data_IF_318345331464
#
_entry.id   IF_318345331464
#
_cell.length_a   1.000
_cell.length_b   1.000
_cell.length_c   1.000
_cell.angle_alpha   90.00
_cell.angle_beta   90.00
_cell.angle_gamma   90.00
#
_symmetry.space_group_name_H-M   'P 1'
#
loop_
_entity.id
_entity.type
_entity.pdbx_description
1 polymer ?
#
# COMPACT_ATOMS: atom_id res chain seq x y z
N UNK A 1 -4.36 21.49 14.63
CA UNK A 1 -4.40 22.60 13.80
C UNK A 1 -5.52 22.91 13.29
N UNK A 2 -5.91 24.23 13.64
CA UNK A 2 -7.45 24.23 12.66
C UNK A 2 -7.42 24.84 10.90
N UNK A 3 -7.76 24.23 10.16
CA UNK A 3 -7.48 23.96 8.70
C UNK A 3 -8.08 25.52 8.26
N UNK A 4 -9.27 25.92 8.98
CA UNK A 4 -10.01 27.12 8.38
C UNK A 4 -9.09 28.09 8.39
N UNK A 5 -8.20 28.61 9.16
CA UNK A 5 -6.88 29.13 9.66
C UNK A 5 -5.28 29.42 8.82
N UNK A 6 -5.88 28.43 7.84
CA UNK A 6 -4.34 28.66 7.03
C UNK A 6 -4.63 28.35 5.25
N UNK A 7 -6.24 28.16 5.11
CA UNK A 7 -6.51 27.76 3.69
C UNK A 7 -8.28 27.81 3.69
N UNK A 8 -8.39 28.11 2.56
CA UNK A 8 -10.21 28.20 2.17
C UNK A 8 -10.64 27.20 1.37
N UNK A 9 -11.53 26.11 1.69
CA UNK A 9 -12.43 24.99 1.07
C UNK A 9 -12.16 25.28 -0.55
N UNK A 10 -12.28 26.52 -1.39
CA UNK A 10 -11.75 26.12 -2.96
C UNK A 10 -10.60 26.22 -3.10
N UNK A 11 -9.37 26.03 -1.98
CA UNK A 11 -8.12 25.29 -2.30
C UNK A 11 -8.06 24.07 -2.58
N UNK A 12 -8.53 23.14 -1.97
CA UNK A 12 -9.23 21.69 -1.99
C UNK A 12 -9.93 21.16 -3.36
N UNK A 13 -9.36 20.42 -4.32
CA UNK A 13 -9.47 20.05 -5.07
C UNK A 13 -10.19 18.78 -5.38
N UNK A 14 -11.50 18.01 -5.81
CA UNK A 14 -11.81 15.93 -5.45
C UNK A 14 -10.52 15.91 -6.06
N UNK A 15 -9.90 14.47 -4.83
CA UNK A 15 -8.36 13.53 -5.67
C UNK A 15 -9.11 12.55 -6.24
N UNK A 16 -9.70 11.86 -4.54
CA UNK A 16 -9.92 10.06 -5.14
C UNK A 16 -11.48 10.36 -4.04
N UNK A 17 -12.19 8.82 -4.01
CA UNK A 17 -13.52 8.45 -3.26
C UNK A 17 -13.20 7.10 -3.07
N UNK A 18 -13.01 6.39 -1.74
CA UNK A 18 -13.01 5.14 -1.83
C UNK A 18 -14.69 5.07 -0.75
N UNK A 19 -14.92 3.78 -0.14
CA UNK A 19 -16.15 3.43 0.23
C UNK A 19 -16.44 4.08 1.86
N UNK A 20 -15.79 4.58 1.80
CA UNK A 20 -15.26 5.51 3.70
C UNK A 20 -14.49 6.86 3.76
N UNK A 21 -14.19 7.32 2.90
CA UNK A 21 -13.12 8.42 2.95
C UNK A 21 -13.45 8.89 1.59
N UNK A 22 -12.91 10.52 1.29
CA UNK A 22 -12.83 10.96 0.23
C UNK A 22 -11.10 12.29 0.61
N UNK A 23 -10.82 12.09 -0.27
CA UNK A 23 -9.66 12.77 -0.09
C UNK A 23 -9.64 14.11 -1.38
N UNK A 24 -9.02 15.04 -0.75
CA UNK A 24 -9.00 16.27 -1.85
C UNK A 24 -7.50 16.74 -1.67
N UNK A 25 -7.13 17.48 -2.82
CA UNK A 25 -5.76 17.73 -3.31
C UNK A 25 -5.86 19.26 -2.74
N UNK A 26 -4.51 19.76 -2.02
CA UNK A 26 -4.46 21.14 -2.36
C UNK A 26 -4.06 21.13 -3.65
N UNK A 27 -4.29 22.62 -3.79
CA UNK A 27 -4.06 23.38 -4.96
C UNK A 27 -3.71 24.55 -4.55
N UNK A 28 -4.34 25.95 -3.29
CA UNK A 28 -3.63 26.78 -3.23
C UNK A 28 -2.25 27.47 -2.79
N UNK A 29 -2.45 28.42 -2.45
CA UNK A 29 -0.67 29.21 -2.38
C UNK A 29 0.06 28.60 -1.44
N UNK A 30 -0.50 28.07 0.10
CA UNK A 30 -0.09 27.76 1.80
C UNK A 30 1.36 26.68 1.58
N UNK A 31 2.44 27.23 1.69
CA UNK A 31 3.82 26.34 1.49
C UNK A 31 3.76 25.02 2.51
N UNK A 32 2.64 25.11 3.59
CA UNK A 32 2.60 24.05 4.09
C UNK A 32 2.06 22.91 3.92
N UNK A 33 1.10 23.16 2.97
CA UNK A 33 -0.42 22.27 2.25
C UNK A 33 0.15 22.18 1.23
N UNK A 34 1.29 22.64 0.84
CA UNK A 34 1.53 21.90 -0.64
C UNK A 34 2.01 20.76 -0.54
N UNK A 35 1.19 19.92 -1.64
CA UNK A 35 1.41 18.25 -1.62
C UNK A 35 1.12 17.78 -0.65
N UNK A 36 -0.18 18.35 0.26
CA UNK A 36 -1.12 17.36 1.18
C UNK A 36 -2.38 16.99 0.41
N UNK A 37 -2.90 16.01 1.05
CA UNK A 37 -4.22 15.23 0.82
C UNK A 37 -5.24 15.71 2.45
N UNK A 38 -6.18 15.96 1.84
CA UNK A 38 -7.22 16.25 3.13
C UNK A 38 -8.00 15.22 2.97
N UNK A 39 -7.95 13.85 3.80
CA UNK A 39 -9.32 13.11 4.00
C UNK A 39 -10.00 13.35 5.06
N UNK A 40 -11.41 12.97 4.45
CA UNK A 40 -12.62 13.37 5.05
C UNK A 40 -13.32 11.86 5.16
N UNK A 41 -14.10 12.00 6.15
CA UNK A 41 -15.05 10.49 6.22
C UNK A 41 -16.24 10.87 6.04
N UNK A 42 -16.91 9.74 4.82
CA UNK A 42 -18.02 9.83 4.43
C UNK A 42 -18.96 8.98 5.17
N UNK A 43 -20.30 9.54 4.47
CA UNK A 43 -22.08 9.38 5.87
C UNK A 43 -21.98 8.13 6.07
N UNK A 44 -21.72 7.46 7.35
CA UNK A 44 -22.41 5.87 7.68
C UNK A 44 -22.92 5.66 8.36
N UNK A 45 -23.15 4.59 8.84
CA UNK A 45 -24.46 4.05 9.80
C UNK A 45 -23.53 4.62 10.86
N UNK A 46 -24.10 4.84 12.41
CA UNK A 46 -23.65 5.07 13.23
C UNK A 46 -23.15 3.91 14.00
N UNK A 47 -23.52 2.76 14.14
CA UNK A 47 -23.16 1.40 14.33
C UNK A 47 -21.80 0.82 13.41
N UNK A 48 -21.48 1.34 12.04
CA UNK A 48 -20.16 1.16 11.59
C UNK A 48 -19.66 2.27 11.57
N UNK A 49 -19.50 3.40 12.12
CA UNK A 49 -18.83 4.02 12.29
C UNK A 49 -17.53 4.00 12.91
N UNK A 50 -16.86 4.42 12.50
CA UNK A 50 -15.23 5.35 13.54
C UNK A 50 -15.08 6.38 12.91
N UNK A 51 -14.87 7.23 14.04
CA UNK A 51 -14.45 8.74 13.59
C UNK A 51 -13.16 8.81 13.28
N UNK A 52 -12.72 10.16 12.58
CA UNK A 52 -11.62 10.28 12.41
C UNK A 52 -10.32 10.29 13.63
N UNK A 53 -10.65 10.87 14.90
CA UNK A 53 -9.97 11.31 15.88
C UNK A 53 -9.51 9.52 16.29
N UNK A 54 -10.50 8.22 16.66
CA UNK A 54 -10.20 6.94 17.10
C UNK A 54 -9.67 6.29 15.90
N UNK A 55 -9.69 6.48 14.83
CA UNK A 55 -8.65 6.33 13.74
C UNK A 55 -6.74 6.81 13.94
N UNK A 56 -7.19 7.67 13.55
CA UNK A 56 -5.86 8.61 14.20
C UNK A 56 -5.23 8.08 15.64
N UNK A 57 -5.69 7.84 16.36
CA UNK A 57 -5.29 7.18 17.38
C UNK A 57 -4.90 5.60 17.67
N UNK A 58 -5.34 4.88 16.76
CA UNK A 58 -5.61 3.57 16.42
C UNK A 58 -4.32 3.70 15.79
N UNK A 59 -3.90 4.42 14.64
CA UNK A 59 -2.73 4.36 13.76
C UNK A 59 -1.82 4.90 14.35
N UNK A 60 -1.45 6.08 15.36
CA UNK A 60 -0.10 6.48 16.25
C UNK A 60 -0.20 5.33 17.22
N UNK A 61 -0.82 4.70 17.73
CA UNK A 61 -0.43 4.05 19.16
C UNK A 61 -0.16 2.50 19.11
N UNK A 62 -0.91 1.88 17.47
CA UNK A 62 -1.10 0.25 17.19
C UNK A 62 -0.03 0.40 16.22
N UNK A 63 -0.36 1.23 15.29
CA UNK A 63 0.22 0.88 13.58
C UNK A 63 1.52 1.67 13.75
N UNK A 64 2.05 2.12 13.83
CA UNK A 64 3.52 3.00 14.49
C UNK A 64 4.81 1.86 14.81
N UNK A 65 4.28 1.47 15.78
CA UNK A 65 4.87 0.46 16.69
C UNK A 65 5.36 -0.40 15.79
N UNK A 66 4.27 -1.05 14.71
CA UNK A 66 4.63 -2.50 13.95
C UNK A 66 5.29 -2.10 12.64
N UNK A 67 5.22 -0.60 12.04
CA UNK A 67 5.62 0.05 11.26
C UNK A 67 6.16 1.22 10.91
N UNK A 68 7.15 1.32 12.02
CA UNK A 68 7.59 2.84 12.55
C UNK A 68 8.02 3.69 11.03
N UNK A 69 9.04 2.97 10.30
CA UNK A 69 9.17 3.81 9.01
C UNK A 69 8.62 3.96 8.17
N UNK A 70 7.43 3.06 7.78
CA UNK A 70 6.68 2.74 6.55
C UNK A 70 4.69 3.55 6.64
N UNK A 71 4.33 3.97 7.41
CA UNK A 71 3.55 4.66 8.04
C UNK A 71 3.59 6.14 7.03
N UNK A 72 3.03 6.59 6.58
CA UNK A 72 3.18 8.23 6.30
C UNK A 72 2.70 8.79 7.10
N UNK A 73 3.27 10.25 7.15
CA UNK A 73 3.19 10.81 8.28
C UNK A 73 1.70 11.55 8.42
N UNK A 74 1.15 10.95 9.23
CA UNK A 74 -0.15 11.64 9.52
C UNK A 74 -0.76 12.90 10.25
N UNK A 75 -1.71 13.67 10.03
CA UNK A 75 -1.54 14.98 11.03
C UNK A 75 -3.29 14.88 10.91
N UNK A 76 -3.42 15.00 12.58
CA UNK A 76 -4.99 15.20 13.04
C UNK A 76 -5.47 16.86 12.57
N UNK A 77 -6.13 17.16 11.85
CA UNK A 77 -6.43 18.51 11.57
C UNK A 77 -8.11 18.75 12.41
N UNK A 78 -8.10 20.04 12.87
CA UNK A 78 -9.85 20.54 12.73
C UNK A 78 -10.31 21.13 11.82
N UNK A 79 -11.38 20.52 11.45
CA UNK A 79 -12.51 20.85 10.48
C UNK A 79 -13.42 21.64 11.40
N UNK A 80 -13.38 22.68 10.91
CA UNK A 80 -14.58 24.15 10.96
C UNK A 80 -15.96 23.40 10.04
N UNK A 81 -17.27 23.87 10.59
CA UNK A 81 -18.14 23.23 9.84
C UNK A 81 -18.35 23.64 8.83
N UNK A 82 -18.24 25.32 8.62
CA UNK A 82 -18.70 25.76 7.54
C UNK A 82 -17.64 25.31 6.42
N UNK A 83 -16.50 25.29 6.74
CA UNK A 83 -15.99 24.38 5.87
C UNK A 83 -15.93 23.14 5.10
N UNK A 84 -16.40 22.30 5.96
CA UNK A 84 -16.37 21.06 5.58
C UNK A 84 -17.65 20.87 5.15
N UNK A 85 -18.96 21.69 5.17
CA UNK A 85 -20.31 22.16 4.26
C UNK A 85 -20.15 22.42 2.88
N UNK A 86 -19.00 23.77 3.16
CA UNK A 86 -18.72 24.17 1.48
C UNK A 86 -18.05 22.56 0.90
N UNK A 87 -17.14 21.88 1.37
CA UNK A 87 -16.79 20.64 -0.07
C UNK A 87 -17.85 19.71 0.36
N UNK A 88 -19.51 19.48 1.50
CA UNK A 88 -19.71 18.52 0.93
C UNK A 88 -20.84 19.11 -0.21
N UNK A 89 -21.25 20.29 -0.01
CA UNK A 89 -22.13 21.06 -1.49
C UNK A 89 -21.76 20.31 -2.93
N UNK A 90 -20.76 19.49 -2.64
CA UNK A 90 -20.40 18.85 -4.26
C UNK A 90 -21.19 17.62 -4.63
N UNK A 91 -22.22 17.20 -3.22
CA UNK A 91 -22.81 15.84 -3.54
C UNK A 91 -21.90 14.80 -2.40
N UNK A 92 -21.06 15.41 -1.87
CA UNK A 92 -20.28 14.07 -1.43
C UNK A 92 -20.69 13.13 -0.26
N UNK A 93 -21.43 13.51 0.07
CA UNK A 93 -22.30 12.75 2.04
C UNK A 93 -21.10 12.76 2.15
N UNK A 94 -20.95 13.93 3.26
CA UNK A 94 -20.09 13.43 4.36
C UNK A 94 -20.29 13.39 5.28
N UNK A 95 -19.34 13.07 6.78
CA UNK A 95 -19.71 13.32 7.89
C UNK A 95 -19.84 14.09 8.76
N UNK A 96 -20.92 14.99 8.49
CA UNK A 96 -20.74 16.87 9.25
C UNK A 96 -20.48 17.16 10.53
N UNK A 97 -21.19 16.26 11.17
CA UNK A 97 -20.55 16.37 13.13
C UNK A 97 -19.23 15.63 13.39
N UNK A 98 -18.43 15.14 12.02
CA UNK A 98 -17.36 14.52 12.48
C UNK A 98 -16.02 16.36 12.50
N UNK A 99 -15.51 16.48 13.92
CA UNK A 99 -14.69 17.00 13.81
C UNK A 99 -13.40 17.53 13.48
N UNK A 100 -12.94 15.86 13.19
CA UNK A 100 -11.53 16.21 12.69
C UNK A 100 -11.78 15.78 10.92
N UNK A 101 -10.58 15.66 10.05
CA UNK A 101 -9.46 15.55 9.19
C UNK A 101 -8.43 14.92 9.20
N UNK A 102 -7.79 14.14 8.40
CA UNK A 102 -6.76 14.06 8.04
C UNK A 102 -5.70 14.40 7.22
N UNK A 103 -4.77 15.26 7.10
CA UNK A 103 -3.96 15.47 6.61
C UNK A 103 -2.71 14.60 6.04
N UNK A 104 -2.42 14.39 4.85
CA UNK A 104 -1.41 13.27 4.57
C UNK A 104 -0.64 13.66 3.48
N UNK A 105 0.80 13.65 2.99
CA UNK A 105 1.56 13.80 2.45
C UNK A 105 0.70 13.01 0.94
N UNK A 106 0.70 13.76 -0.42
CA UNK A 106 0.49 13.02 -1.35
C UNK A 106 1.74 12.55 -2.17
N UNK A 107 1.74 11.05 -1.99
CA UNK A 107 2.95 10.64 -2.58
C UNK A 107 2.74 10.61 -4.01
N UNK A 108 1.91 10.29 -4.94
CA UNK A 108 1.61 10.78 -6.38
C UNK A 108 1.38 12.42 -6.63
N UNK A 109 1.94 12.87 -5.84
CA UNK A 109 2.66 13.98 -6.24
C UNK A 109 3.58 14.67 -7.24
N UNK A 110 2.93 15.31 -8.17
CA UNK A 110 3.78 14.99 -9.88
C UNK A 110 3.14 14.57 -10.88
N UNK A 111 4.00 14.89 -12.21
CA UNK A 111 3.86 14.53 -13.12
C UNK A 111 3.58 13.01 -13.66
N UNK A 112 2.79 11.79 -12.90
CA UNK A 112 2.82 10.60 -13.11
C UNK A 112 1.48 10.07 -14.29
N UNK A 113 2.13 9.62 -15.40
CA UNK A 113 0.98 8.59 -16.12
C UNK A 113 0.89 7.86 -15.34
N UNK A 114 -0.44 7.12 -15.39
CA UNK A 114 -0.92 6.10 -14.31
C UNK A 114 -1.66 4.91 -15.49
N UNK A 115 -1.49 4.00 -14.61
CA UNK A 115 -1.49 2.47 -15.96
C UNK A 115 -2.18 1.21 -14.41
N UNK A 116 -3.85 1.03 -14.69
CA UNK A 116 -4.54 0.31 -13.99
C UNK A 116 -3.92 -1.64 -14.27
N UNK A 117 -2.83 -1.93 -14.07
CA UNK A 117 -2.91 -3.06 -13.88
C UNK A 117 -3.71 -4.04 -13.57
N UNK A 118 -4.22 -3.52 -12.63
CA UNK A 118 -5.47 -4.56 -12.23
C UNK A 118 -6.52 -3.51 -11.10
N UNK A 119 -7.48 -4.16 -10.12
CA UNK A 119 -8.41 -3.68 -8.94
C UNK A 119 -7.23 -3.43 -7.63
N UNK A 120 -6.73 -3.93 -8.04
CA UNK A 120 -5.13 -4.52 -6.55
C UNK A 120 -3.77 -3.92 -7.18
N UNK A 121 -3.68 -3.74 -7.96
CA UNK A 121 -2.50 -3.01 -8.46
C UNK A 121 -2.39 -1.99 -9.68
N UNK A 122 -1.53 -0.78 -9.37
CA UNK A 122 -2.01 0.55 -10.64
C UNK A 122 0.11 0.58 -10.35
N UNK A 123 -0.01 1.25 -11.62
CA UNK A 123 1.24 1.75 -11.74
C UNK A 123 1.46 3.11 -11.96
N UNK A 124 2.45 3.63 -11.48
CA UNK A 124 2.31 4.98 -11.87
C UNK A 124 4.21 5.21 -12.33
N UNK A 125 4.67 6.39 -13.24
CA UNK A 125 5.91 6.32 -13.88
C UNK A 125 5.88 8.22 -14.41
N UNK A 126 7.13 8.94 -14.10
CA UNK A 126 6.91 10.03 -14.67
C UNK A 126 7.41 9.63 -16.15
N UNK A 127 6.67 10.66 -17.04
CA UNK A 127 7.42 10.55 -18.58
C UNK A 127 6.88 11.96 -19.14
N UNK A 128 7.99 12.81 -18.46
CA UNK A 128 8.85 13.66 -19.12
C UNK A 128 9.79 13.69 -20.54
N UNK A 129 8.76 13.83 -21.05
CA UNK A 129 9.31 13.34 -22.84
C UNK A 129 10.97 12.51 -23.11
N UNK A 130 11.75 12.42 -21.95
CA UNK A 130 12.72 11.12 -22.24
C UNK A 130 13.65 10.59 -21.03
N UNK A 131 12.92 10.78 -19.67
CA UNK A 131 13.47 10.59 -18.31
C UNK A 131 12.39 10.49 -17.35
N UNK A 132 12.45 8.96 -17.30
CA UNK A 132 11.72 8.16 -16.05
C UNK A 132 12.89 8.20 -15.33
N UNK A 133 12.31 8.76 -14.37
CA UNK A 133 13.01 9.14 -13.09
C UNK A 133 12.73 8.50 -12.05
N UNK A 134 11.04 8.35 -11.83
CA UNK A 134 10.53 7.41 -10.49
C UNK A 134 9.19 6.94 -11.73
N UNK A 135 9.74 4.78 -10.75
CA UNK A 135 8.03 4.35 -10.88
C UNK A 135 7.49 3.83 -9.51
N UNK A 136 6.06 4.14 -9.20
CA UNK A 136 5.70 3.72 -8.20
C UNK A 136 4.97 2.90 -8.41
N UNK A 137 4.39 1.61 -7.64
CA UNK A 137 3.22 0.52 -7.75
C UNK A 137 2.36 0.98 -6.68
N UNK A 138 1.32 1.14 -6.78
CA UNK A 138 -0.07 1.15 -5.91
C UNK A 138 -0.45 0.14 -5.67
N UNK A 139 -0.30 -0.94 -4.52
CA UNK A 139 -0.30 -2.36 -4.30
C UNK A 139 -1.33 -2.84 -3.12
N UNK A 140 -2.47 -3.79 -3.29
CA UNK A 140 -2.94 -4.15 -1.87
C UNK A 140 -2.63 -5.43 -1.90
N UNK A 141 -1.69 -5.67 -0.99
CA UNK A 141 -0.85 -7.34 -0.74
C UNK A 141 -2.19 -8.11 -0.60
N UNK A 142 -3.06 -8.03 0.20
CA UNK A 142 -4.28 -8.37 0.82
C UNK A 142 -3.46 -9.32 1.93
N UNK A 143 -4.28 -11.10 1.38
CA UNK A 143 -4.29 -11.61 2.72
C UNK A 143 -2.76 -12.57 2.58
N UNK A 144 -1.62 -12.19 3.60
CA UNK A 144 0.21 -12.80 3.65
C UNK A 144 -0.26 -14.14 4.72
N UNK A 145 -0.40 -15.17 4.49
CA UNK A 145 -0.18 -16.31 5.02
C UNK A 145 1.14 -17.42 4.56
N UNK A 146 0.83 -18.74 5.30
CA UNK A 146 1.57 -19.57 4.40
C UNK A 146 0.74 -20.77 3.90
N UNK A 147 0.42 -20.93 2.65
CA UNK A 147 -0.51 -22.29 2.46
C UNK A 147 -0.26 -23.19 1.68
N UNK A 148 -0.81 -23.93 3.22
CA UNK A 148 -0.22 -25.41 3.19
C UNK A 148 -0.83 -26.30 2.50
N UNK A 149 -2.36 -26.56 2.67
CA UNK A 149 -3.43 -27.16 2.24
C UNK A 149 -3.80 -26.68 0.53
N UNK A 150 -4.50 -25.84 0.70
CA UNK A 150 -5.22 -25.18 -0.26
C UNK A 150 -4.95 -24.70 -1.37
N UNK A 151 -5.69 -25.50 -3.16
CA UNK A 151 -5.08 -24.83 -4.24
C UNK A 151 -5.43 -23.57 -4.66
N UNK A 152 -5.77 -22.67 -4.00
CA UNK A 152 -6.16 -21.23 -4.58
C UNK A 152 -5.98 -20.69 -2.67
N UNK A 153 -4.96 -19.20 -2.61
CA UNK A 153 -5.01 -18.80 -1.77
C UNK A 153 -6.35 -17.63 -1.62
N UNK A 154 -6.87 -17.24 -0.47
CA UNK A 154 -7.87 -16.76 -0.26
C UNK A 154 -8.37 -15.30 -0.65
N UNK A 155 -6.80 -14.80 -1.39
CA UNK A 155 -6.98 -13.69 -2.21
C UNK A 155 -7.36 -14.05 -4.09
N UNK A 156 -7.32 -15.44 -3.92
CA UNK A 156 -6.82 -15.66 -5.52
C UNK A 156 -8.67 -16.51 -5.61
N UNK A 157 -8.89 -17.01 -4.50
CA UNK A 157 -10.37 -17.76 -4.52
C UNK A 157 -11.23 -16.61 -4.65
N UNK A 158 -11.10 -15.60 -3.93
CA UNK A 158 -12.55 -14.45 -3.86
C UNK A 158 -12.11 -13.64 -5.53
N UNK A 159 -10.73 -13.23 -5.92
CA UNK A 159 -11.12 -13.15 -7.14
C UNK A 159 -11.78 -14.47 -8.21
N UNK A 160 -11.55 -15.28 -7.92
CA UNK A 160 -12.21 -16.21 -8.94
C UNK A 160 -14.14 -16.23 -8.85
N UNK A 161 -14.49 -16.35 -8.02
CA UNK A 161 -15.67 -16.00 -7.13
C UNK A 161 -16.27 -15.00 -7.59
N UNK A 162 -15.37 -13.74 -7.86
CA UNK A 162 -15.88 -12.08 -8.58
C UNK A 162 -15.70 -12.09 -9.87
N UNK A 163 -15.46 -13.47 -10.19
CA UNK A 163 -15.42 -13.34 -11.74
C UNK A 163 -13.93 -12.57 -12.38
N UNK A 164 -13.29 -11.93 -11.80
CA UNK A 164 -11.84 -11.33 -11.78
C UNK A 164 -11.03 -11.98 -12.62
N UNK A 165 -10.40 -12.04 -13.83
CA UNK A 165 -9.06 -12.69 -14.39
C UNK A 165 -7.70 -12.78 -13.00
N UNK A 166 -7.09 -13.78 -13.60
CA UNK A 166 -5.43 -14.10 -12.44
C UNK A 166 -5.01 -12.62 -12.91
N UNK A 167 -4.41 -11.95 -12.19
CA UNK A 167 -3.20 -11.20 -12.24
C UNK A 167 -2.08 -11.82 -11.74
N UNK A 168 -1.91 -11.40 -10.74
CA UNK A 168 -0.86 -12.27 -9.69
C UNK A 168 -1.22 -12.88 -8.45
N UNK A 169 -0.56 -13.72 -7.76
CA UNK A 169 -0.76 -14.20 -6.34
C UNK A 169 -0.12 -13.29 -5.58
N UNK A 170 -0.31 -12.81 -4.49
CA UNK A 170 0.46 -11.95 -3.70
C UNK A 170 1.10 -12.96 -2.55
N UNK A 171 0.91 -14.39 -2.37
CA UNK A 171 2.23 -15.17 -1.66
C UNK A 171 3.30 -15.81 -2.47
N UNK A 172 3.50 -15.60 -3.95
CA UNK A 172 4.45 -15.94 -5.19
C UNK A 172 5.22 -14.40 -4.42
N UNK A 173 4.75 -13.44 -3.93
CA UNK A 173 6.03 -12.28 -3.73
C UNK A 173 6.58 -12.75 -1.96
N UNK A 174 6.29 -13.55 -1.59
CA UNK A 174 6.78 -13.96 -0.50
C UNK A 174 8.26 -15.20 -0.13
N UNK A 175 8.68 -15.47 -1.16
CA UNK A 175 9.69 -16.61 -1.10
C UNK A 175 10.35 -16.29 -2.25
N UNK A 176 11.84 -16.50 -1.99
CA UNK A 176 12.82 -16.36 -3.23
C UNK A 176 12.25 -17.34 -4.08
N UNK A 177 11.97 -18.64 -4.41
CA UNK A 177 12.02 -19.52 -5.10
C UNK A 177 10.96 -19.57 -5.71
N UNK A 178 9.95 -18.40 -5.53
CA UNK A 178 8.42 -17.85 -6.10
C UNK A 178 8.27 -16.67 -7.00
N UNK A 179 9.37 -15.55 -6.28
CA UNK A 179 9.10 -13.95 -6.63
C UNK A 179 9.94 -14.18 -7.78
N UNK A 180 10.14 -14.72 -8.68
CA UNK A 180 10.29 -14.39 -10.43
C UNK A 180 8.90 -14.88 -10.90
N UNK A 181 8.26 -15.79 -10.61
CA UNK A 181 6.97 -15.96 -11.04
C UNK A 181 5.92 -15.00 -10.91
N UNK A 182 6.24 -14.60 -9.54
CA UNK A 182 5.26 -13.64 -9.09
C UNK A 182 5.36 -12.28 -9.89
N UNK A 183 6.89 -11.53 -10.24
CA UNK A 183 7.22 -10.80 -10.76
C UNK A 183 6.47 -10.52 -12.39
N UNK A 184 7.35 -11.97 -12.62
CA UNK A 184 6.25 -12.08 -14.31
C UNK A 184 4.96 -12.19 -14.16
N UNK A 185 3.81 -12.63 -13.00
CA UNK A 185 2.81 -11.99 -13.62
C UNK A 185 2.44 -10.49 -13.32
N UNK A 186 3.14 -9.96 -11.86
CA UNK A 186 2.71 -8.38 -11.51
C UNK A 186 3.04 -7.16 -12.94
N UNK A 187 3.99 -7.81 -13.71
CA UNK A 187 4.36 -7.22 -14.77
C UNK A 187 3.61 -7.71 -16.41
N UNK A 188 3.58 -8.79 -16.40
CA UNK A 188 2.43 -9.56 -17.34
C UNK A 188 1.27 -8.17 -17.90
N UNK A 189 0.33 -7.53 -17.23
CA UNK A 189 0.09 -6.48 -17.64
C UNK A 189 0.32 -5.10 -18.53
N UNK A 190 1.94 -4.63 -17.90
CA UNK A 190 2.72 -3.37 -18.69
C UNK A 190 2.35 -3.72 -20.20
N UNK A 191 2.11 -2.40 -20.60
CA UNK A 191 2.32 -2.46 -22.60
C UNK A 191 4.44 -2.68 -22.22
N UNK A 192 4.44 -3.55 -23.72
CA UNK A 192 5.89 -3.97 -23.74
C UNK A 192 6.66 -2.66 -24.17
N UNK A 193 6.25 -1.60 -24.99
CA UNK A 193 7.03 -0.36 -24.90
C UNK A 193 7.13 0.06 -23.90
N UNK A 194 6.14 0.46 -23.04
CA UNK A 194 6.33 1.08 -21.67
C UNK A 194 7.00 0.58 -21.30
N UNK A 195 7.07 -1.04 -20.16
CA UNK A 195 7.99 -1.58 -19.75
C UNK A 195 9.43 -1.64 -20.33
N UNK A 196 9.83 -1.99 -21.62
CA UNK A 196 10.83 -1.84 -22.44
C UNK A 196 11.75 -0.20 -21.85
N UNK A 197 10.60 0.65 -22.38
CA UNK A 197 11.10 2.07 -21.76
C UNK A 197 11.43 2.50 -20.31
N UNK A 198 10.91 1.82 -19.49
CA UNK A 198 11.14 1.96 -17.59
C UNK A 198 12.27 1.05 -17.40
N UNK A 199 12.88 -0.52 -17.87
CA UNK A 199 13.89 -1.08 -17.59
C UNK A 199 15.27 -0.33 -17.92
N UNK A 200 14.63 0.32 -19.43
CA UNK A 200 16.14 0.77 -19.81
C UNK A 200 16.57 2.18 -19.24
N UNK A 201 15.83 3.22 -18.36
CA UNK A 201 16.14 3.60 -17.81
C UNK A 201 16.18 3.65 -16.28
N UNK A 202 15.26 2.82 -15.70
CA UNK A 202 15.13 1.91 -14.09
C UNK A 202 15.26 0.33 -14.50
N UNK A 203 16.24 -0.17 -14.15
CA UNK A 203 16.16 -1.78 -13.55
C UNK A 203 15.06 -2.53 -12.94
N UNK A 204 13.79 -2.20 -13.45
CA UNK A 204 12.46 -2.19 -12.76
C UNK A 204 12.80 -3.71 -11.92
N UNK A 205 12.63 -4.75 -13.26
CA UNK A 205 12.74 -6.11 -12.65
C UNK A 205 13.70 -6.52 -11.53
N UNK A 206 15.05 -6.27 -12.03
CA UNK A 206 15.98 -6.35 -10.74
C UNK A 206 15.90 -5.16 -9.18
N UNK A 207 15.46 -4.62 -9.59
CA UNK A 207 15.17 -3.09 -8.01
C UNK A 207 13.96 -3.75 -7.41
N UNK A 208 13.36 -4.29 -7.94
CA UNK A 208 11.66 -5.41 -7.10
C UNK A 208 11.88 -6.70 -7.06
N UNK A 209 13.10 -7.20 -7.92
CA UNK A 209 12.98 -8.74 -7.29
C UNK A 209 14.28 -8.31 -5.71
N UNK A 210 14.90 -7.37 -5.91
CA UNK A 210 15.74 -7.24 -4.21
C UNK A 210 14.89 -6.64 -3.16
N UNK A 211 14.30 -5.75 -3.47
CA UNK A 211 12.84 -5.60 -2.69
C UNK A 211 12.60 -6.83 -2.02
N UNK A 212 11.62 -7.85 -2.94
CA UNK A 212 10.44 -8.80 -1.85
C UNK A 212 11.59 -9.99 -1.66
N UNK A 213 13.07 -10.09 -2.58
CA UNK A 213 14.49 -10.79 -1.41
C UNK A 213 14.60 -10.22 -0.20
N UNK A 214 14.15 -9.25 0.13
CA UNK A 214 15.03 -8.33 1.21
C UNK A 214 13.95 -8.81 2.67
N UNK A 215 14.24 -9.46 3.84
CA UNK A 215 13.53 -10.31 4.60
C UNK A 215 12.88 -8.99 5.28
N UNK A 216 13.69 -8.08 5.73
CA UNK A 216 12.55 -6.63 6.25
C UNK A 216 11.78 -6.04 5.73
N UNK A 217 11.88 -6.48 4.48
CA UNK A 217 10.16 -5.93 3.37
C UNK A 217 9.33 -5.75 3.78
N UNK A 218 8.11 -4.98 3.88
CA UNK A 218 6.75 -4.77 3.94
C UNK A 218 5.79 -5.75 4.25
N UNK A 219 6.19 -6.91 2.69
CA UNK A 219 5.34 -8.32 2.66
C UNK A 219 5.27 -8.92 3.90
N UNK A 220 6.79 -9.11 4.11
CA UNK A 220 7.34 -10.13 5.44
C UNK A 220 6.77 -9.72 6.69
N UNK A 221 7.09 -8.67 6.93
CA UNK A 221 6.39 -7.91 7.86
C UNK A 221 4.90 -7.65 8.32
N UNK A 222 3.96 -7.34 7.05
CA UNK A 222 2.45 -7.43 6.91
C UNK A 222 2.26 -9.07 7.49
N UNK A 223 3.05 -10.54 6.73
CA UNK A 223 2.65 -11.48 6.82
C UNK A 223 3.05 -12.09 8.42
N UNK A 224 3.60 -11.61 8.81
CA UNK A 224 4.17 -11.44 10.38
C UNK A 224 2.86 -11.18 11.56
N UNK A 225 2.82 -10.02 11.04
CA UNK A 225 1.65 -8.66 12.11
C UNK A 225 0.23 -9.36 11.25
N UNK A 226 -0.20 -9.98 10.06
CA UNK A 226 -1.46 -10.28 10.32
C UNK A 226 -1.54 -12.27 10.39
N UNK A 227 -0.68 -12.67 11.17
CA UNK A 227 -0.89 -13.70 12.02
C UNK A 227 -2.20 -13.65 12.81
N UNK A 228 -2.87 -15.25 13.20
CA UNK A 228 -4.12 -15.38 13.50
C UNK A 228 -3.37 -16.30 14.57
N UNK A 229 -3.26 -16.19 15.78
CA UNK A 229 -2.52 -17.03 16.96
C UNK A 229 -3.75 -17.11 18.00
N UNK A 230 -4.75 -16.60 18.08
CA UNK A 230 -5.66 -17.37 18.75
C UNK A 230 -6.73 -17.91 17.82
N UNK A 231 -7.05 -18.90 18.19
CA UNK A 231 -8.12 -20.00 17.69
C UNK A 231 -9.71 -18.91 17.46
N UNK A 232 -10.21 -18.28 18.96
CA UNK A 232 -11.00 -17.18 18.80
C UNK A 232 -11.34 -16.27 17.68
N UNK A 233 -10.04 -15.72 16.93
CA UNK A 233 -10.05 -14.83 15.89
C UNK A 233 -10.48 -15.21 14.86
N UNK A 234 -10.09 -16.97 15.14
CA UNK A 234 -11.02 -17.48 13.12
C UNK A 234 -11.93 -16.60 12.96
N UNK A 235 -12.00 -16.46 11.30
CA UNK A 235 -13.26 -16.23 11.30
C UNK A 235 -14.58 -16.90 11.30
N UNK A 236 -14.10 -18.16 10.74
CA UNK A 236 -14.96 -19.45 11.11
C UNK A 236 -15.61 -19.66 12.04
N UNK A 237 -15.35 -18.84 13.00
CA UNK A 237 -15.79 -19.03 14.98
C UNK A 237 -16.55 -17.95 15.09
N UNK A 238 -16.71 -17.00 14.98
CA UNK A 238 -17.51 -15.64 15.08
C UNK A 238 -19.01 -15.98 14.86
N UNK A 239 -19.30 -15.65 15.79
CA UNK A 239 -21.19 -15.89 15.76
C UNK A 239 -22.16 -14.73 15.96
N UNK A 240 -21.16 -13.76 16.49
CA UNK A 240 -21.36 -12.31 17.08
C UNK A 240 -20.44 -11.35 16.99
N UNK A 241 -20.90 -9.96 16.71
CA UNK A 241 -20.11 -8.91 16.93
C UNK A 241 -18.96 -8.66 18.30
N UNK A 242 -19.70 -8.89 19.31
CA UNK A 242 -18.79 -9.59 20.64
C UNK A 242 -17.70 -10.14 20.48
N UNK A 243 -17.58 -11.17 19.84
CA UNK A 243 -16.65 -12.12 19.59
C UNK A 243 -15.46 -11.70 18.91
N UNK A 244 -15.21 -10.45 17.79
CA UNK A 244 -14.37 -9.75 17.31
C UNK A 244 -14.00 -8.98 18.14
N UNK A 245 -12.53 -9.45 18.55
CA UNK A 245 -11.46 -9.21 19.34
C UNK A 245 -10.53 -7.71 18.52
N UNK A 246 -10.23 -6.92 19.47
CA UNK A 246 -9.11 -6.06 18.92
C UNK A 246 -8.36 -6.05 17.82
N UNK A 247 -7.19 -7.90 18.54
CA UNK A 247 -6.61 -7.72 17.84
C UNK A 247 -7.14 -8.54 16.29
N UNK A 248 -8.10 -9.64 16.15
CA UNK A 248 -9.04 -9.42 14.80
C UNK A 248 -8.96 -8.37 14.03
N UNK A 249 -9.72 -7.17 14.56
CA UNK A 249 -9.91 -5.77 13.94
C UNK A 249 -8.42 -5.19 13.33
N UNK A 250 -7.82 -5.44 14.13
CA UNK A 250 -5.94 -5.24 13.53
C UNK A 250 -5.81 -6.02 12.27
N UNK A 251 -5.78 -7.15 12.63
CA UNK A 251 -5.64 -8.20 11.70
C UNK A 251 -6.41 -8.03 10.16
N UNK A 252 -7.53 -7.53 10.26
CA UNK A 252 -8.41 -7.49 9.22
C UNK A 252 -8.18 -5.86 8.41
N UNK A 253 -7.25 -4.99 9.19
CA UNK A 253 -6.51 -3.68 8.69
C UNK A 253 -5.89 -4.06 7.65
N UNK A 254 -5.03 -4.39 8.68
CA UNK A 254 -3.40 -5.13 7.65
C UNK A 254 -3.93 -5.80 6.96
N UNK A 255 -5.14 -6.65 6.59
CA UNK A 255 -5.33 -7.18 5.40
C UNK A 255 -5.88 -6.25 4.29
N UNK A 256 -5.98 -5.10 4.35
CA UNK A 256 -7.04 -4.31 3.33
C UNK A 256 -6.38 -2.93 2.94
N UNK A 257 -4.72 -2.90 3.77
CA UNK A 257 -4.11 -1.78 3.67
C UNK A 257 -3.77 -2.00 1.99
N UNK A 258 -3.29 -0.48 1.20
CA UNK A 258 -2.55 -0.31 0.39
C UNK A 258 -1.03 -0.07 0.50
N UNK A 259 -0.29 -0.40 -0.35
CA UNK A 259 1.34 0.20 -0.42
C UNK A 259 1.78 0.72 -1.36
N UNK A 260 2.58 1.75 -1.38
CA UNK A 260 2.93 2.47 -2.40
C UNK A 260 4.35 2.15 -2.60
N UNK A 261 5.23 1.35 -3.32
CA UNK A 261 6.63 0.55 -3.74
C UNK A 261 6.89 1.69 -4.84
N UNK A 262 7.62 2.80 -4.33
CA UNK A 262 8.55 3.42 -4.81
C UNK A 262 9.77 3.28 -5.15
N UNK A 263 10.40 3.40 -6.66
CA UNK A 263 11.53 3.44 -7.01
C UNK A 263 12.53 4.17 -7.76
N UNK A 264 13.45 4.88 -7.31
CA UNK A 264 13.28 6.05 -8.28
C UNK A 264 15.18 6.25 -8.19
N UNK A 265 15.95 7.23 -9.12
CA UNK A 265 16.79 7.57 -8.92
C UNK A 265 17.78 8.36 -7.60
N UNK A 266 18.28 7.74 -7.64
CA UNK A 266 18.93 8.79 -6.19
C UNK A 266 19.46 9.91 -6.45
N UNK A 267 19.10 10.88 -6.20
CA UNK A 267 19.01 12.53 -5.79
C UNK A 267 19.97 12.85 -4.88
N UNK A 268 21.75 13.24 -4.65
CA UNK A 268 22.12 13.48 -3.76
C UNK A 268 21.97 14.91 -2.70
N UNK A 269 21.35 15.48 -3.78
CA UNK A 269 20.80 16.88 -3.44
C UNK A 269 19.30 17.03 -2.82
N UNK A 270 18.54 15.79 -2.89
CA UNK A 270 17.78 15.72 -2.29
C UNK A 270 17.43 14.98 -1.06
N UNK A 271 17.05 15.61 -0.06
CA UNK A 271 17.05 15.92 1.43
C UNK A 271 15.96 15.05 1.72
N UNK A 272 14.66 14.22 0.98
CA UNK A 272 14.33 13.11 1.55
C UNK A 272 15.32 11.67 1.18
N UNK A 273 15.79 11.42 0.09
CA UNK A 273 16.92 10.56 -0.25
C UNK A 273 18.45 10.40 1.04
N UNK A 274 18.28 11.50 1.00
CA UNK A 274 19.44 11.55 1.98
C UNK A 274 19.54 11.09 3.72
N UNK A 275 17.97 11.16 3.47
CA UNK A 275 17.57 11.13 5.02
C UNK A 275 17.94 10.06 5.51
N UNK A 276 17.88 9.84 7.41
CA UNK A 276 18.49 8.72 7.76
C UNK A 276 17.76 7.29 7.70
N UNK A 277 16.25 7.68 7.39
CA UNK A 277 15.86 6.60 7.21
C UNK A 277 15.80 5.72 5.59
N UNK A 278 15.84 6.34 5.06
CA UNK A 278 16.31 6.39 3.81
C UNK A 278 17.73 5.98 2.83
N UNK A 279 18.66 6.02 3.54
CA UNK A 279 20.21 5.50 2.84
C UNK A 279 20.26 4.39 2.92
N UNK A 280 19.57 3.74 3.83
CA UNK A 280 20.01 1.78 4.06
C UNK A 280 18.56 1.46 2.70
N UNK A 281 18.31 2.41 2.09
CA UNK A 281 17.34 1.51 1.01
C UNK A 281 17.78 2.39 0.16
N UNK A 282 19.00 2.54 -0.30
CA UNK A 282 19.95 3.14 -1.18
C UNK A 282 21.01 1.55 -2.03
N UNK A 283 20.68 1.45 -3.27
CA UNK A 283 21.33 0.65 -3.76
C UNK A 283 21.87 0.73 -5.35
N UNK A 284 22.98 0.44 -5.22
CA UNK A 284 23.60 0.44 -6.69
C UNK A 284 23.57 -0.39 -7.62
N UNK A 285 23.48 -0.50 -9.06
CA UNK A 285 23.10 -1.27 -10.28
C UNK A 285 24.27 -0.97 -10.94
N UNK A 286 25.27 -1.77 -10.88
CA UNK A 286 26.32 -2.38 -11.64
C UNK A 286 25.73 -3.04 -13.08
N UNK A 287 25.98 -2.85 -13.92
CA UNK A 287 25.95 -3.40 -15.59
C UNK A 287 25.96 -5.13 -15.16
N UNK A 288 27.52 -5.18 -14.61
CA UNK A 288 28.27 -6.33 -14.73
C UNK A 288 28.29 -7.27 -13.86
N UNK A 289 27.55 -7.08 -12.56
CA UNK A 289 27.67 -7.96 -11.63
C UNK A 289 26.10 -8.12 -11.07
N UNK A 290 25.94 -9.43 -11.29
CA UNK A 290 24.39 -10.06 -10.83
C UNK A 290 24.34 -10.16 -9.07
N UNK A 291 24.83 -9.68 -8.71
CA UNK A 291 24.25 -9.13 -7.30
C UNK A 291 24.41 -7.62 -7.00
N UNK A 292 23.45 -7.17 -6.85
CA UNK A 292 23.15 -5.46 -6.13
C UNK A 292 23.97 -5.43 -4.31
N UNK A 293 25.04 -5.20 -4.27
CA UNK A 293 25.71 -4.83 -2.67
C UNK A 293 24.62 -3.90 -2.36
N UNK A 294 24.19 -3.58 -1.30
CA UNK A 294 23.73 -2.76 -0.31
C UNK A 294 24.95 -1.89 0.22
N UNK A 295 25.42 -0.64 0.45
CA UNK A 295 25.98 0.31 1.33
C UNK A 295 25.66 0.23 2.97
N UNK A 296 26.61 -0.89 3.18
CA UNK A 296 26.49 -0.96 4.77
C UNK A 296 27.70 -0.60 4.92
N UNK A 297 27.80 0.33 5.66
CA UNK A 297 29.14 0.84 6.45
C UNK A 297 30.27 1.46 5.85
N UNK A 298 29.77 2.67 5.16
CA UNK A 298 30.62 3.51 4.66
C UNK A 298 30.22 4.53 4.87
N UNK A 299 30.89 5.74 5.98
CA UNK A 299 31.16 6.72 5.85
C UNK A 299 30.96 7.63 4.97
N UNK A 300 29.73 8.66 4.66
CA UNK A 300 29.88 9.11 3.11
C UNK A 300 31.23 9.77 3.43
N UNK A 301 32.23 8.90 3.06
CA UNK A 301 33.49 9.87 2.64
C UNK A 301 34.06 10.05 1.58
N UNK A 302 34.25 11.91 1.69
CA UNK A 302 34.69 12.64 0.57
C UNK A 302 35.05 12.24 -0.62
N UNK A 303 35.44 10.89 -0.63
CA UNK A 303 36.22 10.61 -1.95
C UNK A 303 35.19 9.77 -2.88
N UNK A 304 34.87 11.14 -3.75
CA UNK A 304 33.88 10.93 -5.25
C UNK A 304 35.22 10.56 -6.07
N UNK A 305 35.72 8.71 -6.13
CA UNK A 305 36.03 7.94 -6.81
C UNK A 305 35.13 7.73 -7.75
N UNK A 306 35.43 7.84 -9.11
CA UNK A 306 34.48 7.33 -10.39
C UNK A 306 33.75 6.19 -10.37
N UNK A 307 33.13 6.04 -9.28
CA UNK A 307 31.92 5.09 -9.80
C UNK A 307 30.51 4.94 -10.62
N UNK A 308 30.85 4.58 -12.06
CA UNK A 308 29.85 5.14 -12.78
C UNK A 308 28.47 3.98 -11.99
N UNK A 309 28.44 3.96 -11.49
CA UNK A 309 27.05 3.02 -10.84
C UNK A 309 26.05 3.63 -10.28
N UNK A 310 24.84 3.57 -11.30
CA UNK A 310 23.81 4.33 -10.94
C UNK A 310 23.13 3.76 -9.46
N UNK A 311 22.52 4.71 -8.85
CA UNK A 311 21.96 5.19 -7.27
C UNK A 311 20.72 4.53 -7.48
N UNK A 312 19.61 4.05 -6.72
CA UNK A 312 18.40 3.64 -7.03
C UNK A 312 17.82 4.20 -5.57
N UNK A 313 16.63 4.65 -4.84
CA UNK A 313 16.08 4.19 -4.08
C UNK A 313 14.87 3.97 -3.85
N UNK A 314 14.57 2.61 -3.10
CA UNK A 314 13.28 1.74 -2.93
C UNK A 314 12.58 2.17 -1.75
N UNK A 315 11.82 2.84 -1.74
CA UNK A 315 11.10 2.83 -0.41
C UNK A 315 9.46 2.30 -0.33
N UNK A 316 9.02 2.19 0.92
CA UNK A 316 7.20 1.65 0.43
C UNK A 316 6.62 2.32 2.05
N UNK A 317 5.79 2.91 0.97
CA UNK A 317 4.76 3.61 2.63
C UNK A 317 3.38 3.05 2.57
N UNK A 318 2.53 2.82 4.22
CA UNK A 318 1.56 1.76 3.80
C UNK A 318 0.58 3.20 4.34
N UNK A 319 -0.55 2.79 3.38
CA UNK A 319 -2.06 3.81 3.59
C UNK A 319 -3.23 2.92 3.90
N UNK A 320 -4.27 3.60 3.67
CA UNK A 320 -5.26 2.96 4.08
C UNK A 320 -5.69 2.18 5.44
N UNK A 321 -5.08 2.39 6.58
CA UNK A 321 -5.08 1.81 7.56
C UNK A 321 -6.41 2.14 8.71
N UNK A 322 -7.20 1.66 7.84
CA UNK A 322 -8.53 1.81 8.49
C UNK A 322 -9.12 0.96 9.21
N UNK A 323 -9.13 1.51 10.72
CA UNK A 323 -9.94 0.32 11.53
C UNK A 323 -11.02 -0.40 11.44
N UNK A 324 -10.94 -1.47 11.44
CA UNK A 324 -12.68 -2.42 11.05
C UNK A 324 -13.22 -2.65 11.75
N UNK A 325 -14.39 -2.03 11.47
CA UNK A 325 -15.78 -2.08 12.66
C UNK A 325 -16.07 -3.83 12.81
N UNK A 326 -16.21 -4.21 14.24
CA UNK A 326 -16.96 -5.43 14.32
C UNK A 326 -17.81 -5.89 13.85
N UNK A 327 -18.65 -4.66 13.06
CA UNK A 327 -20.23 -5.11 12.86
C UNK A 327 -19.90 -5.94 10.93
N UNK A 328 -18.45 -5.48 10.77
CA UNK A 328 -18.23 -6.51 9.86
C UNK A 328 -18.02 -8.15 9.82
N UNK A 329 -18.45 -8.87 11.20
CA UNK A 329 -18.01 -9.94 11.47
C UNK A 329 -18.90 -11.07 10.27
N UNK A 330 -20.09 -10.67 10.00
CA UNK A 330 -21.01 -11.06 9.52
C UNK A 330 -20.64 -10.93 7.75
N UNK A 331 -20.20 -10.19 7.52
CA UNK A 331 -19.67 -9.96 5.80
C UNK A 331 -18.31 -11.14 5.78
N UNK A 332 -17.75 -10.76 6.96
CA UNK A 332 -16.15 -11.62 6.64
C UNK A 332 -16.71 -13.09 6.56
N UNK A 333 -17.85 -13.34 7.57
CA UNK A 333 -18.03 -15.06 7.75
C UNK A 333 -18.90 -15.43 6.60
N UNK A 334 -19.98 -14.60 6.07
CA UNK A 334 -20.54 -14.66 4.93
C UNK A 334 -19.22 -15.07 3.87
N UNK A 335 -18.34 -14.29 3.29
CA UNK A 335 -17.58 -14.05 2.39
C UNK A 335 -16.23 -15.68 2.30
N UNK A 336 -15.93 -15.98 3.92
CA UNK A 336 -15.73 -17.33 4.22
C UNK A 336 -15.95 -18.51 3.99
N UNK A 337 -17.41 -18.59 3.73
CA UNK A 337 -18.35 -20.04 3.73
C UNK A 337 -18.17 -19.67 1.92
N UNK A 338 -18.87 -19.15 1.60
CA UNK A 338 -19.07 -18.21 -0.67
C UNK A 338 -17.30 -19.07 -0.86
N UNK A 339 -16.25 -19.27 -0.05
CA UNK A 339 -15.04 -19.22 -0.43
C UNK A 339 -14.79 -20.61 -0.42
N UNK A 340 -15.62 -21.64 0.41
CA UNK A 340 -14.97 -23.29 0.73
C UNK A 340 -15.26 -23.92 -0.30
N UNK A 341 -16.19 -23.56 -1.54
CA UNK A 341 -15.99 -24.35 -2.39
C UNK A 341 -15.08 -24.07 -3.61
N UNK A 342 -14.56 -22.91 -3.66
CA UNK A 342 -12.93 -22.71 -4.45
C UNK A 342 -11.95 -22.77 -3.81
N UNK A 343 -11.98 -22.54 -2.53
CA UNK A 343 -9.76 -23.33 -2.19
C UNK A 343 -9.80 -24.33 -2.84
N UNK A 344 -10.41 -25.37 -3.14
CA UNK A 344 -9.87 -26.81 -3.51
C UNK A 344 -10.24 -26.93 -4.71
N UNK A 345 -11.19 -26.14 -5.88
CA UNK A 345 -11.75 -26.42 -7.02
C UNK A 345 -10.85 -26.35 -7.92
N UNK A 346 -11.22 -26.51 -9.00
CA UNK A 346 -10.11 -26.56 -10.35
C UNK A 346 -10.60 -25.45 -11.48
N UNK A 347 -9.72 -24.59 -11.91
CA UNK A 347 -9.93 -23.52 -12.94
C UNK A 347 -9.21 -23.56 -13.66
N UNK A 348 -9.31 -23.99 -15.25
CA UNK A 348 -8.47 -23.92 -16.35
C UNK A 348 -7.76 -22.84 -16.38
N UNK A 349 -8.26 -22.01 -15.89
CA UNK A 349 -7.55 -20.26 -16.51
C UNK A 349 -7.18 -19.82 -15.77
N UNK A 350 -7.00 -20.55 -14.34
CA UNK A 350 -5.75 -20.12 -13.15
C UNK A 350 -5.14 -20.86 -12.44
N UNK A 351 -3.94 -21.09 -12.36
CA UNK A 351 -2.85 -22.09 -11.99
C UNK A 351 -2.60 -22.22 -10.59
N UNK A 352 -2.95 -23.22 -9.73
CA UNK A 352 -3.16 -23.13 -8.38
C UNK A 352 -1.79 -22.13 -8.20
N UNK A 353 -2.40 -21.85 -6.45
CA UNK A 353 -1.08 -20.98 -5.56
C UNK A 353 0.19 -22.36 -5.08
N UNK A 354 1.08 -21.60 -4.73
CA UNK A 354 2.10 -22.53 -4.40
C UNK A 354 1.76 -23.05 -3.03
N UNK A 355 2.02 -23.95 -2.99
CA UNK A 355 1.76 -24.62 -1.55
C UNK A 355 3.62 -24.47 -0.60
N UNK A 356 3.03 -24.33 0.98
CA UNK A 356 4.31 -23.71 1.26
C UNK A 356 5.56 -24.79 1.01
N UNK A 357 5.05 -25.80 1.42
CA UNK A 357 5.76 -27.50 1.54
C UNK A 357 6.50 -27.34 0.39
N UNK A 358 5.98 -27.36 -1.25
CA UNK A 358 6.94 -27.13 -2.44
C UNK A 358 7.66 -26.44 -2.31
N UNK A 359 7.94 -25.59 -1.55
CA UNK A 359 8.94 -24.20 -1.45
C UNK A 359 10.21 -25.51 -0.14
N UNK A 360 9.96 -25.72 0.51
CA UNK A 360 10.69 -26.11 1.42
C UNK A 360 11.28 -27.44 1.77
N UNK A 361 11.11 -28.04 0.60
CA UNK A 361 11.63 -29.48 0.46
C UNK A 361 12.65 -29.99 -0.22
#
# INVERSE_FOLDING_TARGET
>A
MEISKITSPEDWEYFAKGAANILFKYTGNNDYLKRKLLRLRLLKQEEEYISTCELYDFIELRCKDLFPNQIIDIQLTVLDSNFTNKLNSQGNKLMLNERYGLLLPNILDGDYRKISLSQKCQLYFNDNDQDINSVIFEIKPKWLYDNYTDNYCRTCSLNQLKKVPRHFCPLDLLYTETIEQGLNDLFAPIPQDIYAKIEKLIPLKKLTTIYFNNPDNVFQKLKQYQKINNKNDLIKNLTSYSDVSQNLSLVMTLRDVGLFIKIEKFDKNNHIHTSHNNIKNVYRINDNKSNGTKDQDQEIGTNDEEDNDEKFLITCNIYDLDLKSKMKYKHWLKVENDLQEIYNSSNPNWRYCIKYDQIHH
#
